data_IF_768531056241
#
_entry.id   IF_768531056241
#
_cell.length_a   1.000
_cell.length_b   1.000
_cell.length_c   1.000
_cell.angle_alpha   90.00
_cell.angle_beta   90.00
_cell.angle_gamma   90.00
#
_symmetry.space_group_name_H-M   'P 1'
#
loop_
_entity.id
_entity.type
_entity.pdbx_description
1 polymer ?
#
# COMPACT_ATOMS: atom_id res chain seq x y z
N UNK A 1 -2.68 -15.96 24.13
CA UNK A 1 -2.68 -14.73 23.80
C UNK A 1 -2.44 -15.05 22.33
N UNK A 2 -3.96 -14.78 21.40
CA UNK A 2 -3.86 -14.96 19.61
C UNK A 2 -2.73 -13.72 19.13
N UNK A 3 -1.65 -14.30 18.76
CA UNK A 3 -1.04 -13.56 17.97
C UNK A 3 -1.37 -13.53 16.60
N UNK A 4 -1.77 -11.62 16.53
CA UNK A 4 -1.84 -11.53 15.13
C UNK A 4 -1.01 -11.24 14.05
N UNK A 5 -0.63 -12.34 13.44
CA UNK A 5 0.82 -12.48 12.60
C UNK A 5 -0.11 -11.92 11.34
N UNK A 6 0.03 -10.58 11.31
CA UNK A 6 -0.54 -9.58 10.02
C UNK A 6 0.95 -10.56 8.69
N UNK A 7 -0.26 -11.50 7.95
CA UNK A 7 0.88 -11.48 6.71
C UNK A 7 1.36 -10.19 5.82
N UNK A 8 2.52 -10.27 6.17
CA UNK A 8 3.61 -9.48 4.75
C UNK A 8 2.99 -9.91 3.82
N UNK A 9 2.02 -9.90 2.74
CA UNK A 9 2.45 -10.08 1.72
C UNK A 9 3.40 -9.33 0.64
N UNK A 10 4.47 -10.30 0.80
CA UNK A 10 5.96 -9.53 -0.02
C UNK A 10 5.70 -10.06 -1.63
N UNK A 11 4.64 -8.85 -1.77
CA UNK A 11 4.35 -8.95 -3.93
C UNK A 11 5.12 -8.45 -4.15
N UNK A 12 6.79 -8.24 -4.08
CA UNK A 12 7.87 -7.79 -4.96
C UNK A 12 7.64 -8.45 -6.29
N UNK A 13 7.34 -8.19 -6.71
CA UNK A 13 7.46 -8.39 -8.54
C UNK A 13 8.68 -8.20 -9.27
N UNK A 14 9.59 -9.01 -8.95
CA UNK A 14 11.39 -8.91 -9.96
C UNK A 14 11.13 -9.17 -11.26
N UNK A 15 11.50 -8.43 -11.74
CA UNK A 15 11.50 -8.94 -13.23
C UNK A 15 12.91 -8.02 -13.64
N UNK A 16 13.77 -8.63 -14.77
CA UNK A 16 14.89 -8.32 -15.56
C UNK A 16 14.94 -7.68 -16.91
N UNK A 17 15.77 -7.07 -17.37
CA UNK A 17 16.04 -6.62 -18.51
C UNK A 17 17.44 -6.23 -18.67
N UNK A 18 17.87 -7.08 -19.79
CA UNK A 18 19.60 -6.89 -19.97
C UNK A 18 20.54 -7.06 -18.77
N UNK A 19 21.16 -6.48 -17.90
CA UNK A 19 21.84 -6.33 -16.79
C UNK A 19 21.73 -5.84 -15.25
N UNK A 20 19.72 -5.38 -15.80
CA UNK A 20 19.26 -4.67 -14.76
C UNK A 20 18.30 -5.32 -14.25
N UNK A 21 18.17 -5.55 -12.74
CA UNK A 21 16.91 -6.17 -12.16
C UNK A 21 16.19 -4.98 -11.83
N UNK A 22 14.95 -5.16 -11.68
CA UNK A 22 13.59 -4.13 -11.16
C UNK A 22 12.27 -4.76 -10.18
N UNK A 23 12.96 -4.35 -8.78
CA UNK A 23 11.90 -4.48 -7.84
C UNK A 23 10.61 -3.93 -7.81
N UNK A 24 9.16 -3.77 -8.14
CA UNK A 24 8.25 -3.04 -7.98
C UNK A 24 7.51 -3.36 -6.87
N UNK A 25 6.90 -2.44 -6.50
CA UNK A 25 6.19 -2.25 -5.61
C UNK A 25 4.72 -1.16 -6.04
N UNK A 26 3.50 -1.33 -6.00
CA UNK A 26 2.59 -0.31 -5.10
C UNK A 26 1.82 -0.30 -3.81
N UNK A 27 1.92 1.01 -3.24
CA UNK A 27 0.79 1.04 -2.57
C UNK A 27 -0.64 1.74 -2.50
N UNK A 28 -1.50 2.21 -1.28
CA UNK A 28 -1.45 0.53 -0.58
C UNK A 28 -1.42 -0.80 -0.96
N UNK A 29 -0.62 -1.71 -0.30
CA UNK A 29 -0.77 -3.18 -0.56
C UNK A 29 -1.10 -3.78 -1.84
N UNK A 30 -0.30 -2.86 -2.50
CA UNK A 30 -0.98 -3.45 -4.22
C UNK A 30 -2.00 -3.72 -4.68
N UNK A 31 -3.20 -3.01 -4.04
CA UNK A 31 -4.60 -2.53 -4.27
C UNK A 31 -4.81 -1.23 -4.13
N UNK A 32 -4.54 -0.50 -5.29
CA UNK A 32 -4.55 0.61 -5.70
C UNK A 32 -6.09 0.88 -5.91
N UNK A 33 -6.74 2.04 -5.31
CA UNK A 33 -8.61 2.32 -6.16
C UNK A 33 -8.37 3.31 -6.57
N UNK A 34 -9.14 3.82 -7.55
CA UNK A 34 -9.26 4.49 -8.72
C UNK A 34 -9.70 5.61 -8.29
N UNK A 35 -9.36 6.94 -8.60
CA UNK A 35 -9.12 8.53 -7.35
C UNK A 35 -8.75 8.63 -6.51
N UNK A 36 -7.97 7.64 -6.07
CA UNK A 36 -7.13 7.46 -4.87
C UNK A 36 -5.65 8.04 -5.43
N UNK A 37 -4.93 8.54 -4.35
CA UNK A 37 -3.31 8.19 -4.37
C UNK A 37 -3.02 6.56 -4.54
N UNK A 38 -2.29 6.32 -5.33
CA UNK A 38 -1.03 5.21 -5.22
C UNK A 38 0.09 5.61 -5.16
N UNK A 39 0.88 5.39 -4.39
CA UNK A 39 2.42 5.53 -4.73
C UNK A 39 3.12 3.92 -5.06
N UNK A 40 3.76 4.01 -6.69
CA UNK A 40 4.61 3.47 -7.21
C UNK A 40 6.07 3.49 -7.00
N UNK A 41 6.75 2.72 -7.08
CA UNK A 41 8.47 2.47 -6.58
C UNK A 41 8.85 1.40 -7.28
N UNK A 42 10.14 1.51 -8.26
CA UNK A 42 10.71 0.59 -8.83
C UNK A 42 12.26 0.64 -7.92
N UNK A 43 12.52 -0.12 -7.51
CA UNK A 43 14.01 -0.33 -6.95
C UNK A 43 15.01 -1.13 -7.84
N UNK A 44 15.53 -0.49 -8.69
CA UNK A 44 16.43 -0.72 -9.58
C UNK A 44 18.11 -1.60 -9.12
N UNK A 45 18.44 -1.94 -9.59
CA UNK A 45 19.62 -3.07 -9.19
C UNK A 45 20.65 -3.40 -10.59
N UNK A 46 22.15 -3.39 -10.77
CA UNK A 46 22.65 -4.22 -11.24
C UNK A 46 22.58 -5.58 -11.16
N UNK A 47 23.24 -5.96 -12.56
CA UNK A 47 23.49 -7.42 -11.62
C UNK A 47 24.57 -7.77 -10.77
N UNK A 48 24.57 -8.66 -9.66
CA UNK A 48 25.58 -8.81 -8.91
C UNK A 48 24.53 -7.88 -7.49
N UNK A 49 23.53 -7.13 -7.53
CA UNK A 49 22.74 -6.45 -6.63
C UNK A 49 23.13 -5.39 -6.31
N UNK A 50 23.54 -4.85 -6.63
CA UNK A 50 24.18 -3.38 -6.52
C UNK A 50 22.76 -2.59 -6.96
N UNK A 51 22.82 -1.41 -5.98
CA UNK A 51 20.83 -0.51 -6.74
C UNK A 51 22.05 0.55 -7.56
N UNK A 52 20.87 0.88 -8.17
CA UNK A 52 20.97 2.30 -9.34
C UNK A 52 19.64 2.69 -8.28
N UNK A 53 20.75 4.29 -8.26
CA UNK A 53 19.04 5.38 -7.79
C UNK A 53 18.85 6.22 -9.20
N UNK A 54 17.89 6.82 -8.53
CA UNK A 54 17.11 7.77 -9.83
C UNK A 54 18.20 9.01 -10.23
N UNK A 55 19.10 9.01 -9.04
CA UNK A 55 20.15 10.33 -10.02
C UNK A 55 21.27 9.64 -11.02
N UNK A 56 21.47 8.44 -11.13
CA UNK A 56 22.15 7.72 -12.24
C UNK A 56 21.15 7.11 -13.20
N UNK A 57 19.61 7.19 -13.45
CA UNK A 57 19.10 6.64 -14.61
C UNK A 57 18.68 7.81 -15.55
N UNK A 58 18.53 8.14 -16.48
CA UNK A 58 17.59 8.64 -17.22
C UNK A 58 16.35 8.18 -17.65
N UNK A 59 15.30 7.80 -16.32
CA UNK A 59 13.99 6.84 -15.98
C UNK A 59 12.83 7.33 -16.45
N UNK A 60 11.96 6.98 -17.35
CA UNK A 60 10.47 7.02 -17.73
C UNK A 60 9.67 5.91 -17.10
N UNK A 61 8.36 6.61 -16.57
CA UNK A 61 7.19 6.27 -16.08
C UNK A 61 6.01 5.65 -17.43
N UNK A 62 5.67 5.23 -18.10
CA UNK A 62 4.40 5.21 -18.62
C UNK A 62 3.13 4.32 -18.35
N UNK A 63 2.02 4.99 -17.99
CA UNK A 63 1.24 3.71 -17.60
C UNK A 63 -0.22 3.64 -18.99
N UNK A 64 -0.73 2.76 -19.08
CA UNK A 64 -0.90 2.04 -20.02
C UNK A 64 -2.68 1.60 -19.20
N UNK A 65 -3.90 2.09 -20.00
CA UNK A 65 -5.33 0.99 -19.79
C UNK A 65 -4.66 -0.26 -20.59
N UNK A 66 -5.16 -1.14 -19.83
CA UNK A 66 -4.99 -2.50 -20.67
C UNK A 66 -6.05 -2.53 -21.62
N UNK A 67 -6.98 -2.10 -21.77
CA UNK A 67 -8.58 -2.28 -22.57
C UNK A 67 -7.70 -1.34 -23.95
N UNK A 68 -6.74 -0.34 -23.61
CA UNK A 68 -6.98 0.97 -24.72
C UNK A 68 -5.26 0.68 -24.67
N UNK A 69 -4.06 -0.13 -25.08
CA UNK A 69 -2.91 -0.04 -24.65
C UNK A 69 -2.18 0.82 -25.58
N UNK A 70 -3.22 1.09 -26.70
CA UNK A 70 -2.54 1.94 -28.05
C UNK A 70 -1.24 2.96 -27.97
N UNK A 71 -1.76 4.02 -26.35
CA UNK A 71 -1.03 5.68 -25.86
C UNK A 71 -1.30 5.20 -24.46
N UNK A 72 0.22 5.91 -23.83
CA UNK A 72 -0.14 6.24 -22.29
C UNK A 72 -1.07 7.13 -21.87
N UNK A 73 -2.18 6.78 -21.05
CA UNK A 73 -3.10 7.56 -20.14
C UNK A 73 -2.17 8.40 -19.55
N UNK A 74 -1.38 8.32 -18.96
CA UNK A 74 -0.52 9.01 -17.83
C UNK A 74 0.93 8.86 -17.81
N UNK A 75 1.79 9.79 -17.92
CA UNK A 75 3.25 9.67 -17.73
C UNK A 75 3.92 10.60 -16.86
N UNK A 76 3.70 9.97 -15.52
CA UNK A 76 4.22 10.73 -14.27
C UNK A 76 5.69 10.93 -14.17
N UNK A 77 6.06 12.08 -14.00
CA UNK A 77 7.31 12.11 -13.45
C UNK A 77 7.92 11.20 -12.47
N UNK A 78 9.19 10.84 -12.41
CA UNK A 78 9.92 9.79 -11.32
C UNK A 78 10.55 11.16 -10.07
N UNK A 79 9.92 10.68 -9.09
CA UNK A 79 11.15 11.32 -8.33
C UNK A 79 11.68 9.96 -7.50
N UNK A 80 13.17 10.92 -6.72
CA UNK A 80 13.66 10.03 -5.59
C UNK A 80 12.83 9.92 -4.42
N UNK A 81 12.69 8.52 -4.05
CA UNK A 81 12.08 8.19 -2.90
C UNK A 81 12.77 7.22 -1.71
N UNK A 82 12.51 7.31 -0.79
CA UNK A 82 12.90 5.80 0.48
C UNK A 82 11.48 5.45 0.92
N UNK A 83 11.29 4.65 0.05
CA UNK A 83 10.09 3.82 0.88
C UNK A 83 10.57 2.71 1.88
N UNK A 84 11.61 2.56 1.97
CA UNK A 84 12.15 1.40 2.95
C UNK A 84 13.70 1.46 3.29
N UNK A 85 14.16 1.06 4.43
CA UNK A 85 15.59 1.34 4.98
C UNK A 85 16.35 0.81 4.11
N UNK A 86 15.98 -0.23 3.22
CA UNK A 86 17.30 -1.09 2.04
C UNK A 86 16.71 -0.73 0.86
N UNK A 87 15.65 0.37 0.33
CA UNK A 87 15.84 0.47 -0.89
C UNK A 87 15.79 2.58 -1.00
N UNK A 88 16.64 3.24 -1.11
CA UNK A 88 17.10 4.77 -0.64
C UNK A 88 17.25 4.99 -2.57
N UNK A 89 16.63 6.12 -2.61
CA UNK A 89 16.95 7.28 -4.21
C UNK A 89 16.32 6.08 -4.43
N UNK A 90 15.31 5.37 -4.71
CA UNK A 90 14.55 4.77 -5.78
C UNK A 90 13.55 5.33 -6.80
N UNK A 91 13.59 4.80 -8.09
CA UNK A 91 12.58 5.87 -9.21
C UNK A 91 11.43 5.42 -8.36
N UNK A 92 10.45 6.70 -7.78
CA UNK A 92 8.79 6.34 -7.76
C UNK A 92 8.05 7.82 -8.12
N UNK A 93 6.92 7.55 -7.54
CA UNK A 93 6.10 8.37 -8.13
C UNK A 93 4.48 8.56 -7.61
N UNK A 94 3.74 9.49 -6.91
CA UNK A 94 2.36 9.45 -7.21
C UNK A 94 1.24 9.08 -8.12
N UNK A 95 0.80 8.17 -8.51
CA UNK A 95 -0.47 7.83 -9.33
C UNK A 95 -2.01 8.00 -8.44
N UNK A 96 -2.65 8.44 -9.52
CA UNK A 96 -4.45 8.91 -9.46
C UNK A 96 -4.98 8.16 -10.51
N UNK A 97 -4.96 6.73 -10.38
CA UNK A 97 -5.35 5.85 -11.72
C UNK A 97 -7.13 6.84 -11.89
N UNK A 98 -7.17 6.63 -13.13
CA UNK A 98 -8.79 7.32 -13.34
C UNK A 98 -10.13 6.91 -13.15
N UNK A 99 -10.41 5.32 -13.36
CA UNK A 99 -11.06 4.34 -13.37
C UNK A 99 -10.64 3.08 -13.21
N UNK A 100 -11.46 1.77 -12.28
CA UNK A 100 -11.54 1.26 -12.13
C UNK A 100 -10.81 0.11 -12.77
N UNK A 101 -10.24 -0.77 -13.16
CA UNK A 101 -9.51 -2.23 -14.69
C UNK A 101 -8.55 -2.11 -14.13
N UNK A 102 -7.21 -2.76 -15.26
CA UNK A 102 -6.16 -3.07 -14.95
C UNK A 102 -5.15 -2.51 -15.90
N UNK A 103 -4.11 -1.73 -15.53
CA UNK A 103 -3.34 -1.23 -15.91
C UNK A 103 -2.04 -1.76 -16.20
N UNK A 104 -0.85 -1.37 -17.51
CA UNK A 104 0.12 -1.77 -17.50
C UNK A 104 0.91 -0.35 -16.95
N UNK A 105 1.61 -0.73 -15.96
CA UNK A 105 3.08 0.36 -15.85
C UNK A 105 4.29 0.20 -16.31
N UNK A 106 4.92 0.82 -17.23
CA UNK A 106 6.00 0.47 -18.62
C UNK A 106 7.22 1.41 -17.81
N UNK A 107 7.92 0.68 -16.92
CA UNK A 107 9.29 1.57 -16.25
C UNK A 107 10.10 1.23 -17.61
N UNK A 108 10.65 1.90 -18.39
CA UNK A 108 11.96 2.24 -19.10
C UNK A 108 13.27 3.22 -18.38
N UNK A 109 14.28 3.00 -18.81
CA UNK A 109 15.40 3.46 -18.55
C UNK A 109 16.58 3.71 -19.10
N UNK A 110 17.44 4.71 -19.67
CA UNK A 110 19.10 4.30 -20.19
C UNK A 110 20.12 4.95 -18.85
N UNK A 111 21.60 4.35 -18.43
CA UNK A 111 22.49 4.99 -17.65
C UNK A 111 22.58 6.68 -18.00
N UNK A 112 22.78 7.40 -17.20
CA UNK A 112 23.18 8.50 -17.53
C UNK A 112 24.85 8.50 -17.48
N UNK A 113 25.59 7.90 -17.34
CA UNK A 113 26.87 7.39 -17.47
C UNK A 113 27.16 6.25 -18.71
N UNK A 114 27.73 6.67 -19.88
CA UNK A 114 27.59 5.35 -20.42
C UNK A 114 28.33 4.05 -20.35
N UNK A 115 27.71 3.40 -20.27
CA UNK A 115 28.67 1.70 -19.80
C UNK A 115 27.98 1.34 -18.36
N UNK A 116 27.19 2.31 -17.51
CA UNK A 116 27.41 1.91 -16.37
C UNK A 116 26.47 0.79 -16.07
N UNK A 117 25.63 0.84 -16.61
CA UNK A 117 24.24 -0.30 -17.37
C UNK A 117 23.19 -0.74 -18.67
N UNK A 118 22.77 -1.16 -18.92
CA UNK A 118 22.43 -1.47 -20.17
C UNK A 118 20.74 -0.77 -20.17
N UNK A 119 20.47 -0.34 -21.39
CA UNK A 119 19.04 0.49 -21.41
C UNK A 119 18.03 -1.15 -21.25
N UNK A 120 16.95 -0.53 -20.73
CA UNK A 120 15.55 -1.48 -19.90
C UNK A 120 14.26 -1.43 -20.30
N UNK A 121 13.87 -2.15 -20.59
CA UNK A 121 11.88 -1.91 -20.64
C UNK A 121 11.77 -3.04 -19.91
N UNK A 122 10.75 -2.96 -19.15
CA UNK A 122 10.02 -3.83 -18.25
C UNK A 122 8.45 -3.22 -17.94
N UNK A 123 7.51 -4.38 -18.14
CA UNK A 123 6.25 -3.67 -17.89
C UNK A 123 5.51 -4.27 -16.13
N UNK A 124 4.58 -3.80 -15.33
CA UNK A 124 3.76 -4.61 -14.70
C UNK A 124 2.30 -4.44 -14.81
N UNK A 125 1.57 -5.29 -14.53
CA UNK A 125 0.03 -5.67 -14.44
C UNK A 125 -0.04 -5.13 -12.88
N UNK A 126 -0.92 -4.12 -13.18
CA UNK A 126 -1.71 -3.06 -11.76
C UNK A 126 -3.53 -3.30 -11.98
N UNK A 127 -4.17 -4.28 -11.17
CA UNK A 127 -5.13 -4.38 -10.69
C UNK A 127 -6.15 -3.10 -9.93
N UNK A 128 -7.05 -2.35 -10.59
CA UNK A 128 -7.18 -1.23 -9.47
C UNK A 128 -8.48 -1.21 -9.20
N UNK A 129 -8.99 -1.46 -7.92
CA UNK A 129 -10.36 -1.37 -7.47
C UNK A 129 -11.59 -0.01 -7.51
N UNK A 130 -12.52 -0.59 -7.52
CA UNK A 130 -13.40 1.63 -7.81
C UNK A 130 -13.19 2.08 -6.44
N UNK A 131 -12.70 2.93 -6.75
CA UNK A 131 -12.76 4.15 -5.71
C UNK A 131 -13.45 5.18 -5.20
N UNK A 132 -13.38 6.34 -4.56
CA UNK A 132 -14.21 7.10 -4.29
C UNK A 132 -15.18 8.20 -5.46
N UNK A 133 -14.38 8.07 -6.62
CA UNK A 133 -15.38 8.86 -8.10
C UNK A 133 -16.37 8.04 -9.12
N UNK A 134 -16.39 6.79 -8.44
CA UNK A 134 -16.99 5.53 -9.18
C UNK A 134 -18.54 5.24 -8.51
N UNK A 135 -18.71 6.04 -7.29
CA UNK A 135 -19.97 5.29 -6.90
C UNK A 135 -20.64 6.82 -6.70
N UNK A 136 -21.78 7.01 -7.49
CA UNK A 136 -23.01 8.10 -7.86
C UNK A 136 -22.50 8.63 -9.27
N UNK A 137 -23.52 8.34 -10.09
CA UNK A 137 -24.70 8.31 -10.42
C UNK A 137 -25.34 7.82 -11.26
N UNK A 138 -26.41 6.67 -10.87
CA UNK A 138 -27.38 6.26 -11.30
C UNK A 138 -28.69 5.38 -10.06
N UNK A 139 -29.16 6.23 -9.47
CA UNK A 139 -30.42 6.13 -9.04
C UNK A 139 -31.43 7.32 -7.98
N UNK A 140 -32.46 7.05 -9.35
CA UNK A 140 -33.60 8.01 -8.50
C UNK A 140 -34.22 9.47 -9.17
N UNK A 141 -34.13 9.01 -10.75
CA UNK A 141 -35.21 10.19 -10.92
C UNK A 141 -36.88 9.76 -11.14
N UNK A 142 -37.33 10.26 -9.83
CA UNK A 142 -38.99 9.84 -9.89
C UNK A 142 -39.79 11.34 -8.98
N UNK A 143 -40.56 11.52 -9.77
CA UNK A 143 -40.89 13.03 -9.39
C UNK A 143 -42.23 12.60 -7.50
N UNK A 144 -41.63 13.60 -6.85
CA UNK A 144 -42.37 13.93 -5.74
C UNK A 144 -43.87 14.24 -5.96
N UNK A 145 -44.81 13.15 -5.06
CA UNK A 145 -46.11 13.70 -4.58
C UNK A 145 -46.24 14.58 -3.38
N UNK A 146 -47.02 15.72 -3.68
CA UNK A 146 -47.48 16.97 -2.78
C UNK A 146 -47.53 16.50 -1.43
N UNK A 147 -46.79 16.95 -0.06
CA UNK A 147 -47.16 16.00 1.28
C UNK A 147 -48.28 17.13 1.65
N UNK A 148 -49.69 16.03 1.83
CA UNK A 148 -50.72 16.56 2.97
C UNK A 148 -50.55 15.95 4.45
N UNK A 149 -50.26 16.72 5.07
CA UNK A 149 -50.03 16.55 6.37
C UNK A 149 -51.20 15.92 7.10
N UNK A 150 -51.75 15.11 7.98
CA UNK A 150 -52.57 14.43 8.59
C UNK A 150 -52.21 13.74 9.82
N UNK A 151 -52.36 14.34 11.06
CA UNK A 151 -51.93 13.66 12.05
C UNK A 151 -52.77 12.95 12.62
N UNK A 152 -52.23 11.63 12.93
CA UNK A 152 -53.33 10.70 13.98
C UNK A 152 -52.01 9.83 14.83
N UNK A 153 -51.89 10.30 16.07
CA UNK A 153 -50.69 10.12 17.24
C UNK A 153 -52.40 8.73 17.90
N UNK A 154 -52.09 7.64 17.88
CA UNK A 154 -52.66 6.46 18.27
C UNK A 154 -51.88 5.11 19.17
N UNK A 155 -51.46 4.87 20.00
CA UNK A 155 -50.82 4.30 20.70
C UNK A 155 -50.57 2.60 20.39
N UNK A 156 -49.45 2.20 19.99
CA UNK A 156 -48.89 1.03 21.21
C UNK A 156 -47.84 0.97 21.22
N UNK A 157 -46.98 1.55 22.36
CA UNK A 157 -45.68 1.32 22.90
C UNK A 157 -45.65 -0.36 23.24
N UNK A 158 -45.14 -1.69 22.83
CA UNK A 158 -44.57 -2.88 23.21
C UNK A 158 -42.90 -2.68 23.40
N UNK A 159 -42.22 -2.12 24.25
CA UNK A 159 -40.95 -2.35 24.57
C UNK A 159 -41.31 -3.92 24.73
N UNK A 160 -40.53 -4.87 24.26
CA UNK A 160 -40.36 -6.20 24.58
C UNK A 160 -38.84 -6.08 25.21
N UNK A 161 -39.65 -5.98 26.50
CA UNK A 161 -38.51 -5.63 27.79
C UNK A 161 -38.26 -6.89 28.40
N UNK A 162 -37.54 -7.92 28.65
CA UNK A 162 -37.27 -8.38 29.66
C UNK A 162 -35.52 -9.07 30.02
N UNK A 163 -35.19 -8.53 31.33
CA UNK A 163 -34.30 -8.18 32.49
C UNK A 163 -34.32 -10.03 33.30
N UNK A 164 -32.58 -10.44 32.77
CA UNK A 164 -32.46 -11.68 33.96
C UNK A 164 -31.03 -12.22 33.28
N UNK A 165 -29.81 -11.97 33.30
CA UNK A 165 -28.87 -12.82 34.37
C UNK A 165 -27.98 -11.64 34.74
N UNK A 166 -27.97 -11.20 36.22
CA UNK A 166 -26.40 -10.81 36.46
C UNK A 166 -26.51 -12.43 37.73
N UNK A 167 -25.25 -12.68 37.12
CA UNK A 167 -24.51 -13.34 38.42
C UNK A 167 -22.88 -12.34 38.53
N UNK A 168 -22.75 -12.75 40.02
CA UNK A 168 -21.36 -11.71 40.67
C UNK A 168 -20.21 -12.42 40.01
N UNK A 169 -19.14 -11.83 39.53
CA UNK A 169 -18.06 -11.22 40.45
C UNK A 169 -17.45 -12.51 41.14
N UNK A 170 -16.03 -11.96 41.23
CA UNK A 170 -14.76 -12.35 42.07
C UNK A 170 -14.06 -13.81 41.48
N UNK A 171 -12.62 -13.43 41.64
CA UNK A 171 -11.75 -14.61 41.61
C UNK A 171 -10.47 -13.73 41.39
N UNK A 172 -9.71 -12.98 42.09
CA UNK A 172 -8.14 -12.80 42.57
C UNK A 172 -7.45 -12.22 41.28
N UNK A 173 -6.60 -11.25 41.50
CA UNK A 173 -5.66 -10.38 42.40
C UNK A 173 -4.49 -11.53 42.47
N UNK A 174 -3.04 -11.68 42.41
CA UNK A 174 -1.81 -12.10 42.43
C UNK A 174 -1.84 -12.71 41.60
N UNK A 175 -0.81 -12.59 40.04
CA UNK A 175 0.63 -12.29 40.48
C UNK A 175 1.51 -10.95 40.10
N UNK A 176 1.20 -10.16 40.36
CA UNK A 176 2.79 -8.91 40.04
C UNK A 176 3.80 -9.03 41.36
N UNK A 177 4.68 -10.12 40.83
CA UNK A 177 5.62 -9.98 42.14
C UNK A 177 6.80 -11.30 41.63
N UNK A 178 6.87 -11.44 40.51
CA UNK A 178 8.06 -12.17 39.92
C UNK A 178 8.55 -12.01 38.60
N UNK A 179 9.88 -11.33 38.56
CA UNK A 179 10.84 -10.93 37.27
C UNK A 179 10.99 -9.32 37.66
N UNK A 180 10.58 -8.90 38.47
CA UNK A 180 11.63 -7.43 39.23
C UNK A 180 13.00 -8.18 39.95
N UNK A 181 13.76 -9.28 39.51
CA UNK A 181 14.95 -9.40 40.41
C UNK A 181 15.78 -10.48 39.20
N UNK A 182 16.40 -9.55 38.40
CA UNK A 182 17.89 -9.95 37.68
C UNK A 182 18.27 -9.16 36.93
N UNK A 183 18.38 -7.21 37.52
CA UNK A 183 19.37 -6.69 37.85
C UNK A 183 20.29 -6.56 37.86
N UNK A 184 21.59 -6.78 37.27
CA UNK A 184 23.23 -6.48 37.55
C UNK A 184 24.66 -8.06 37.81
N UNK A 185 25.70 -7.38 36.80
CA UNK A 185 26.39 -7.97 36.66
C UNK A 185 26.37 -8.93 35.85
N UNK A 186 27.47 -8.85 34.77
CA UNK A 186 28.86 -8.39 34.80
C UNK A 186 29.15 -7.15 33.80
N UNK A 187 29.80 -6.71 33.95
CA UNK A 187 30.76 -5.65 32.85
C UNK A 187 32.32 -5.96 33.22
N UNK A 188 33.11 -6.71 32.24
CA UNK A 188 34.23 -7.15 32.19
C UNK A 188 34.71 -7.69 30.69
N UNK A 189 35.43 -8.03 30.36
CA UNK A 189 36.95 -6.79 29.81
C UNK A 189 37.38 -6.67 28.44
N UNK A 190 37.38 -5.44 28.05
CA UNK A 190 38.76 -5.11 27.09
C UNK A 190 40.16 -5.76 27.65
N UNK A 191 40.65 -6.28 27.18
CA UNK A 191 42.16 -6.65 27.24
C UNK A 191 42.48 -6.00 25.86
N UNK A 192 43.51 -5.15 25.42
CA UNK A 192 44.32 -4.49 24.32
C UNK A 192 45.71 -5.09 24.77
N UNK A 193 46.26 -5.32 23.33
CA UNK A 193 48.24 -5.07 23.21
C UNK A 193 48.52 -5.59 24.73
N UNK A 194 49.89 -6.49 24.31
CA UNK A 194 50.56 -6.46 23.12
C UNK A 194 51.25 -7.85 22.72
#
# INVERSE_FOLDING_TARGET
MSSLIKPFVVAHNIKTDGNVGVTFHIEPNHSPRAGENAIAWFALTRQGGESIPLSQCDCNLAVYQQSSPTQPILNPTLQSLDPEAQYQKVPGTTIIFPEAGSYQLEISGKPKLEGDFKPFKLSYTVNVSPGITQSTQEQNSQPNPIILATNNRNNQSSLNFLPWLFTAIAGMIIIAMIFKTRKSRTKSSTENKE
#
